data_IF_322767479021
#
_entry.id   IF_322767479021
#
_cell.length_a   1.000
_cell.length_b   1.000
_cell.length_c   1.000
_cell.angle_alpha   90.00
_cell.angle_beta   90.00
_cell.angle_gamma   90.00
#
_symmetry.space_group_name_H-M   'P 1'
#
loop_
_entity.id
_entity.type
_entity.pdbx_description
1 polymer ?
#
# COMPACT_ATOMS: atom_id res chain seq x y z
N UNK A 1 -17.97 31.40 -13.88
CA UNK A 1 -16.66 30.93 -14.75
C UNK A 1 -15.64 30.41 -13.70
N UNK A 2 -16.05 29.49 -13.09
CA UNK A 2 -15.30 29.10 -12.21
C UNK A 2 -14.32 28.12 -12.27
N UNK A 3 -12.56 28.30 -11.97
CA UNK A 3 -11.43 27.94 -12.58
C UNK A 3 -11.49 25.74 -12.35
N UNK A 4 -11.46 25.34 -13.29
CA UNK A 4 -11.35 24.27 -13.16
C UNK A 4 -10.27 23.96 -12.17
N UNK A 5 -10.49 23.00 -10.51
CA UNK A 5 -8.81 22.84 -10.25
C UNK A 5 -8.92 21.00 -10.48
N UNK A 6 -8.04 21.15 -11.80
CA UNK A 6 -7.17 19.91 -12.11
C UNK A 6 -6.64 19.74 -10.33
N UNK A 7 -6.26 18.85 -9.86
CA UNK A 7 -5.25 17.89 -9.01
C UNK A 7 -4.44 17.58 -10.11
N UNK A 8 -3.46 18.25 -10.41
CA UNK A 8 -2.09 17.23 -11.29
C UNK A 8 -1.47 16.47 -10.37
N UNK A 9 -1.37 15.26 -10.27
CA UNK A 9 -0.54 14.17 -9.54
C UNK A 9 0.80 14.36 -10.26
N UNK A 10 2.07 14.78 -10.31
CA UNK A 10 3.06 15.29 -10.98
C UNK A 10 4.70 14.20 -10.23
N UNK A 11 5.13 13.22 -11.08
CA UNK A 11 5.71 12.24 -10.91
C UNK A 11 7.68 12.25 -10.99
N UNK A 12 8.36 11.61 -10.41
CA UNK A 12 10.23 12.02 -9.86
C UNK A 12 10.62 11.50 -8.62
N UNK A 13 11.38 10.64 -8.48
CA UNK A 13 11.33 9.48 -7.80
C UNK A 13 12.88 10.45 -7.00
N UNK A 14 12.97 10.50 -5.73
CA UNK A 14 14.88 10.87 -5.08
C UNK A 14 14.85 9.38 -4.18
N UNK A 15 16.33 9.20 -4.66
CA UNK A 15 16.76 8.04 -3.75
C UNK A 15 16.92 7.87 -2.26
N UNK A 16 15.97 6.94 -1.97
CA UNK A 16 16.41 5.89 -1.43
C UNK A 16 17.11 4.77 -1.18
N UNK A 17 18.22 5.11 -1.88
CA UNK A 17 19.21 4.13 -2.24
C UNK A 17 20.21 4.00 -1.08
N UNK A 18 20.31 5.13 0.07
CA UNK A 18 21.63 4.73 0.98
C UNK A 18 21.44 4.00 2.26
N UNK A 19 20.55 2.97 2.30
CA UNK A 19 20.67 2.64 3.93
C UNK A 19 20.21 1.05 3.55
N UNK A 20 20.16 0.54 2.78
CA UNK A 20 20.13 -0.70 2.49
C UNK A 20 21.42 -1.29 2.21
N UNK A 21 22.50 -1.53 2.98
CA UNK A 21 23.70 -2.25 3.33
C UNK A 21 23.72 -3.18 4.26
N UNK A 22 22.90 -4.26 4.06
CA UNK A 22 23.05 -5.57 5.22
C UNK A 22 21.50 -5.77 5.92
N UNK A 23 20.52 -5.74 5.15
CA UNK A 23 19.12 -6.33 5.16
C UNK A 23 18.98 -7.59 3.52
N UNK A 24 18.49 -8.59 4.54
CA UNK A 24 18.20 -9.48 3.24
C UNK A 24 16.57 -8.51 2.72
N UNK A 25 17.09 -8.46 1.45
CA UNK A 25 16.06 -7.37 0.22
C UNK A 25 15.56 -9.20 -0.15
N UNK A 26 14.36 -9.09 0.08
CA UNK A 26 13.03 -9.99 -0.45
C UNK A 26 13.44 -9.57 -1.90
N UNK A 27 14.50 -10.57 -2.68
CA UNK A 27 14.65 -10.28 -4.18
C UNK A 27 15.65 -9.09 -4.74
N UNK A 28 16.12 -9.33 -5.07
CA UNK A 28 17.26 -8.63 -6.05
C UNK A 28 16.88 -8.05 -7.00
N UNK A 29 16.01 -6.92 -7.31
CA UNK A 29 15.59 -6.13 -8.28
C UNK A 29 14.90 -4.99 -8.37
N UNK A 30 14.50 -4.28 -9.23
CA UNK A 30 13.95 -2.70 -9.24
C UNK A 30 12.31 -2.66 -8.71
N UNK A 31 12.03 -3.96 -7.97
CA UNK A 31 10.64 -3.72 -7.86
C UNK A 31 10.37 -3.34 -7.06
N UNK A 32 9.12 -2.48 -6.75
CA UNK A 32 7.78 -2.04 -6.34
C UNK A 32 8.13 -2.34 -4.96
N UNK A 33 8.14 -2.14 -3.79
CA UNK A 33 7.68 -2.52 -1.95
C UNK A 33 6.32 -2.01 -1.73
N UNK A 34 5.47 -2.05 -1.28
CA UNK A 34 4.24 -1.86 -0.76
C UNK A 34 4.58 -1.57 0.94
N UNK A 35 5.55 -2.08 1.52
CA UNK A 35 6.40 -1.55 2.84
C UNK A 35 6.62 -0.07 2.62
N UNK A 36 7.73 -0.40 1.78
CA UNK A 36 8.47 1.06 1.64
C UNK A 36 7.53 2.00 1.42
N UNK A 37 6.42 1.87 0.42
CA UNK A 37 5.10 3.02 -0.10
C UNK A 37 4.63 3.11 1.41
N UNK A 38 3.82 1.99 2.11
CA UNK A 38 3.23 2.66 2.79
C UNK A 38 3.61 3.68 4.11
N UNK A 39 5.09 3.73 4.08
CA UNK A 39 6.14 4.61 5.19
C UNK A 39 5.75 5.93 4.38
N UNK A 40 5.77 6.38 3.59
CA UNK A 40 5.76 7.11 2.58
C UNK A 40 4.34 8.18 2.78
N UNK A 41 3.13 6.92 3.40
CA UNK A 41 1.64 7.90 2.83
C UNK A 41 1.32 8.02 4.89
N UNK A 42 1.19 9.30 4.48
CA UNK A 42 0.27 9.87 5.58
C UNK A 42 -1.36 9.44 5.53
N UNK A 43 -1.90 8.53 6.13
CA UNK A 43 -3.36 8.03 6.35
C UNK A 43 -4.05 9.34 7.03
N UNK A 44 -5.10 9.88 6.56
CA UNK A 44 -6.29 10.51 7.12
C UNK A 44 -5.51 12.12 7.27
N UNK A 45 -4.35 12.38 6.38
CA UNK A 45 -4.03 13.93 5.86
C UNK A 45 -4.71 14.21 4.50
N UNK A 46 -5.77 15.04 4.40
CA UNK A 46 -6.10 15.60 3.53
C UNK A 46 -4.70 15.80 2.57
N UNK A 47 -5.16 15.63 1.63
CA UNK A 47 -3.66 15.46 0.10
C UNK A 47 -4.09 16.72 -0.40
N UNK A 48 -4.29 18.15 0.02
CA UNK A 48 -3.56 18.51 -0.94
C UNK A 48 -1.95 18.76 -1.60
N UNK A 49 -1.39 17.89 -2.36
CA UNK A 49 -0.36 17.84 -3.26
C UNK A 49 0.30 16.41 -2.72
N UNK A 50 -0.24 15.27 -2.54
CA UNK A 50 0.59 14.18 -2.68
C UNK A 50 1.05 13.68 -4.19
N UNK A 51 2.12 13.55 -4.45
CA UNK A 51 3.07 12.88 -5.55
C UNK A 51 3.38 11.51 -5.29
N UNK A 52 2.47 10.51 -6.16
CA UNK A 52 3.16 9.32 -6.10
C UNK A 52 3.80 9.07 -7.64
N UNK A 53 4.64 7.94 -7.12
CA UNK A 53 5.69 7.81 -8.21
C UNK A 53 6.05 6.10 -8.61
N UNK A 54 5.47 5.91 -9.53
CA UNK A 54 5.66 4.61 -9.79
C UNK A 54 7.09 4.14 -10.20
N UNK A 55 7.78 3.68 -8.85
CA UNK A 55 9.42 2.93 -9.34
C UNK A 55 9.34 2.50 -10.93
N UNK A 56 10.79 2.49 -11.33
CA UNK A 56 11.24 2.30 -12.57
C UNK A 56 10.90 0.78 -12.69
N UNK A 57 10.26 0.42 -13.51
CA UNK A 57 9.62 -1.35 -14.05
C UNK A 57 8.47 -1.42 -13.46
N UNK A 58 7.49 -0.77 -13.51
CA UNK A 58 6.14 -0.81 -12.66
C UNK A 58 5.22 0.28 -12.93
N UNK A 59 4.13 -0.31 -13.89
CA UNK A 59 3.15 0.50 -14.27
C UNK A 59 1.52 1.05 -13.38
N UNK A 60 1.80 2.27 -13.44
CA UNK A 60 0.33 2.65 -12.61
C UNK A 60 -1.14 2.68 -13.87
N UNK A 61 -2.18 2.66 -13.30
CA UNK A 61 -3.15 1.86 -14.14
C UNK A 61 -4.57 2.95 -13.35
N UNK A 62 -5.21 3.88 -13.74
CA UNK A 62 -6.35 4.04 -13.22
C UNK A 62 -7.73 2.72 -13.77
N UNK A 63 -7.85 2.01 -12.43
CA UNK A 63 -8.67 1.26 -13.03
C UNK A 63 -10.20 1.56 -13.18
N UNK A 64 -10.49 2.05 -11.88
CA UNK A 64 -11.93 2.50 -11.67
C UNK A 64 -11.88 3.82 -11.31
N UNK A 65 -13.26 4.64 -11.88
CA UNK A 65 -13.32 5.82 -11.35
C UNK A 65 -14.93 6.09 -11.19
N UNK A 66 -15.53 6.66 -10.48
CA UNK A 66 -16.94 7.39 -9.74
C UNK A 66 -17.07 9.32 -10.78
N UNK A 67 -17.95 9.23 -11.09
CA UNK A 67 -18.33 10.83 -11.46
C UNK A 67 -19.61 10.93 -11.31
N UNK A 68 -19.59 12.38 -10.57
CA UNK A 68 -20.79 13.07 -10.87
C UNK A 68 -20.56 14.39 -10.76
N UNK A 69 -21.91 15.12 -11.60
CA UNK A 69 -21.62 16.26 -11.93
C UNK A 69 -20.30 17.07 -12.66
N UNK A 70 -19.58 15.94 -13.61
CA UNK A 70 -18.35 16.24 -13.90
C UNK A 70 -17.48 16.15 -13.13
N UNK A 71 -17.97 15.98 -11.79
CA UNK A 71 -16.24 16.08 -10.76
C UNK A 71 -16.11 14.33 -10.47
N UNK A 72 -15.17 13.70 -10.40
CA UNK A 72 -14.26 12.84 -9.82
C UNK A 72 -14.53 12.39 -8.58
N UNK A 73 -15.52 11.55 -7.93
CA UNK A 73 -15.87 11.36 -6.17
C UNK A 73 -15.48 10.16 -6.16
N UNK A 74 -14.69 9.08 -6.51
CA UNK A 74 -13.81 7.93 -6.09
C UNK A 74 -12.82 7.77 -7.45
N UNK A 75 -11.81 7.07 -7.02
CA UNK A 75 -11.29 6.64 -8.02
C UNK A 75 -10.62 5.42 -7.56
N UNK A 76 -9.70 4.38 -8.16
CA UNK A 76 -8.79 2.93 -7.86
C UNK A 76 -7.71 3.45 -9.28
N UNK A 77 -6.88 3.12 -8.46
CA UNK A 77 -5.15 3.10 -8.94
C UNK A 77 -4.85 1.27 -8.37
N UNK A 78 -4.26 0.95 -9.99
CA UNK A 78 -3.35 -0.21 -9.63
C UNK A 78 -1.97 0.12 -10.18
N UNK A 79 -1.17 -0.59 -9.41
CA UNK A 79 0.23 -0.39 -9.46
C UNK A 79 0.67 -2.30 -9.87
N UNK A 80 1.44 -2.44 -10.73
CA UNK A 80 1.84 -3.70 -11.34
C UNK A 80 3.47 -3.36 -11.79
N UNK A 81 4.15 -4.72 -11.37
CA UNK A 81 5.46 -4.40 -12.36
C UNK A 81 5.48 -5.08 -13.46
N UNK A 82 6.17 -4.71 -14.50
CA UNK A 82 6.58 -4.48 -15.95
C UNK A 82 6.66 -6.17 -16.41
N UNK A 83 7.46 -6.35 -15.28
CA UNK A 83 7.49 -8.24 -15.16
C UNK A 83 6.84 -9.28 -15.33
N UNK A 84 5.83 -8.76 -14.53
CA UNK A 84 4.74 -9.55 -13.73
C UNK A 84 4.76 -10.22 -12.52
N UNK A 85 6.20 -10.24 -11.95
CA UNK A 85 6.98 -10.89 -10.71
C UNK A 85 6.98 -9.42 -9.64
N UNK A 86 6.34 -9.67 -9.01
CA UNK A 86 6.58 -8.84 -7.27
C UNK A 86 5.36 -8.31 -6.88
N UNK A 87 5.00 -7.23 -6.28
CA UNK A 87 3.81 -6.96 -5.68
C UNK A 87 2.93 -5.95 -6.79
N UNK A 88 1.67 -6.55 -6.65
CA UNK A 88 0.59 -5.56 -7.30
C UNK A 88 0.00 -5.59 -6.18
N UNK A 89 -0.05 -3.96 -6.04
CA UNK A 89 -1.47 -2.88 -5.60
C UNK A 89 -2.36 -1.79 -5.60
N UNK A 90 -3.27 -2.15 -5.31
CA UNK A 90 -4.39 -1.35 -5.37
C UNK A 90 -4.42 0.19 -4.32
N UNK A 91 -4.74 0.66 -4.77
CA UNK A 91 -5.27 2.27 -4.24
C UNK A 91 -6.18 2.99 -4.01
N UNK A 92 -7.58 2.54 -3.02
CA UNK A 92 -8.71 3.22 -3.52
C UNK A 92 -8.85 4.60 -2.57
N UNK A 93 -9.31 5.81 -4.00
CA UNK A 93 -9.97 6.74 -3.05
C UNK A 93 -11.18 7.69 -2.86
N UNK A 94 -12.17 7.80 -1.82
CA UNK A 94 -13.18 8.39 -2.50
C UNK A 94 -13.12 9.76 -2.25
N UNK A 95 -13.93 10.24 -1.98
CA UNK A 95 -14.40 11.92 -1.83
C UNK A 95 -15.23 11.98 -0.56
N UNK A 96 -14.63 13.08 0.45
CA UNK A 96 -15.87 13.25 1.44
C UNK A 96 -16.50 14.52 1.28
N UNK A 97 -17.32 14.85 2.02
CA UNK A 97 -18.54 15.86 2.36
C UNK A 97 -17.78 16.89 1.45
N UNK A 98 -16.70 17.49 1.61
CA UNK A 98 -16.45 18.31 1.03
C UNK A 98 -15.85 18.29 -0.86
N UNK A 99 -15.85 16.47 -1.19
CA UNK A 99 -15.63 16.57 -2.41
C UNK A 99 -13.77 16.35 -2.33
N UNK A 100 -13.21 16.41 -1.33
CA UNK A 100 -11.52 15.98 -1.11
C UNK A 100 -11.46 14.63 -1.23
N UNK A 101 -10.41 14.30 -2.06
CA UNK A 101 -9.59 13.30 -1.96
C UNK A 101 -9.31 12.45 -0.96
N UNK A 102 -9.57 11.21 -0.45
CA UNK A 102 -9.78 10.54 0.89
C UNK A 102 -8.85 9.45 0.31
N UNK A 103 -8.04 8.61 0.98
CA UNK A 103 -7.63 6.99 0.99
C UNK A 103 -8.49 6.21 2.35
N UNK A 104 -9.31 5.40 1.09
CA UNK A 104 -9.97 4.48 2.07
C UNK A 104 -9.22 2.81 1.85
N UNK A 105 -8.75 2.79 0.59
CA UNK A 105 -8.32 1.18 0.51
C UNK A 105 -6.73 1.55 0.09
N UNK A 106 -5.72 0.55 1.01
CA UNK A 106 -4.27 -0.06 0.12
C UNK A 106 -4.42 -1.51 0.60
N UNK A 107 -4.23 -1.98 -0.44
CA UNK A 107 -4.16 -3.53 -0.94
C UNK A 107 -3.30 -4.06 -1.33
N UNK A 108 -2.26 -4.71 -0.93
CA UNK A 108 -0.78 -5.39 -1.85
C UNK A 108 -1.05 -6.79 -2.25
N UNK A 109 -0.86 -7.54 -3.24
CA UNK A 109 -0.26 -8.72 -3.20
C UNK A 109 0.83 -9.63 -4.12
N UNK A 110 1.76 -10.48 -3.61
CA UNK A 110 2.64 -11.25 -4.11
C UNK A 110 2.34 -12.42 -4.14
N UNK A 111 2.56 -13.34 -5.27
CA UNK A 111 2.73 -14.73 -4.98
C UNK A 111 3.62 -15.16 -4.66
N UNK A 112 3.97 -16.23 -3.34
CA UNK A 112 5.39 -16.93 -3.24
C UNK A 112 6.02 -17.27 -3.91
N UNK A 113 6.72 -17.36 -4.27
CA UNK A 113 7.86 -18.22 -5.13
C UNK A 113 8.54 -19.86 -4.92
N UNK A 114 9.02 -20.18 -5.82
CA UNK A 114 9.11 -22.29 -5.40
C UNK A 114 10.73 -21.25 -4.66
N UNK A 115 10.84 -21.96 -3.40
CA UNK A 115 11.95 -21.81 -2.51
C UNK A 115 11.73 -20.47 -1.39
N UNK A 116 10.65 -19.72 -1.31
CA UNK A 116 10.60 -18.86 -0.10
C UNK A 116 9.61 -19.36 0.97
N UNK A 117 10.03 -20.63 1.65
CA UNK A 117 9.78 -21.59 2.69
C UNK A 117 9.30 -20.04 3.79
N UNK A 118 10.01 -19.43 4.08
CA UNK A 118 10.13 -18.25 5.48
C UNK A 118 9.60 -17.52 4.79
N UNK A 119 8.74 -16.77 3.75
CA UNK A 119 8.48 -15.56 3.08
C UNK A 119 7.61 -14.92 4.15
N UNK A 120 6.59 -15.35 4.82
CA UNK A 120 5.65 -14.62 5.68
C UNK A 120 6.46 -14.61 6.55
N UNK A 121 7.36 -15.23 7.49
CA UNK A 121 8.05 -14.09 8.58
C UNK A 121 8.95 -13.21 8.10
N UNK A 122 9.78 -13.25 6.80
CA UNK A 122 10.61 -12.27 6.11
C UNK A 122 9.72 -11.02 6.02
N UNK A 123 8.74 -11.12 5.56
CA UNK A 123 7.53 -10.02 5.50
C UNK A 123 6.88 -9.52 6.68
N UNK A 124 6.80 -9.86 7.81
CA UNK A 124 6.32 -9.42 8.81
C UNK A 124 8.09 -8.85 9.38
N UNK A 125 9.09 -9.43 9.23
CA UNK A 125 10.58 -8.66 10.16
C UNK A 125 10.78 -7.47 8.97
N UNK A 126 10.32 -6.94 7.92
CA UNK A 126 10.69 -6.37 7.22
C UNK A 126 9.33 -5.08 7.74
N UNK A 127 8.27 -5.51 8.15
CA UNK A 127 7.14 -4.24 8.31
C UNK A 127 7.49 -3.83 9.49
N UNK A 128 8.06 -4.77 10.72
CA UNK A 128 8.43 -3.91 11.77
C UNK A 128 9.20 -3.15 11.52
N UNK A 129 10.61 -3.61 10.44
CA UNK A 129 11.40 -3.06 10.47
C UNK A 129 11.37 -1.37 10.04
N UNK A 130 10.70 -1.48 8.99
CA UNK A 130 10.57 -0.12 8.18
C UNK A 130 9.47 0.86 8.57
N UNK A 131 9.00 0.16 9.36
CA UNK A 131 6.96 0.99 10.07
C UNK A 131 7.02 0.98 11.68
N UNK A 132 8.15 0.40 12.49
CA UNK A 132 7.79 0.09 13.67
C UNK A 132 8.10 1.92 14.11
N UNK A 133 8.27 2.84 13.42
CA UNK A 133 7.46 3.95 13.98
C UNK A 133 6.13 4.22 13.77
N UNK A 134 5.73 3.81 12.90
CA UNK A 134 3.96 4.13 12.38
C UNK A 134 3.11 2.97 12.65
N UNK A 135 3.91 2.20 13.28
CA UNK A 135 3.02 0.50 14.07
C UNK A 135 2.80 0.59 15.46
N UNK A 136 2.02 0.08 15.93
CA UNK A 136 1.93 -0.57 17.35
C UNK A 136 2.43 -2.00 17.65
N UNK A 137 2.35 -2.20 18.77
CA UNK A 137 2.54 -4.05 19.43
C UNK A 137 1.42 -5.00 18.28
N UNK A 138 1.49 -5.78 18.04
CA UNK A 138 0.85 -6.24 16.55
C UNK A 138 -0.39 -6.63 17.98
N UNK A 139 -1.98 -6.72 17.49
CA UNK A 139 -3.03 -6.83 18.34
C UNK A 139 -3.63 -8.47 17.84
N UNK A 140 -2.99 -8.89 16.87
CA UNK A 140 -3.13 -10.44 16.23
C UNK A 140 -2.03 -10.93 15.57
N UNK A 141 -1.80 -12.03 16.10
CA UNK A 141 -0.32 -12.36 15.31
C UNK A 141 -0.53 -14.06 15.96
N UNK A 142 -1.23 -14.48 14.46
CA UNK A 142 -1.05 -16.38 14.08
C UNK A 142 -0.56 -16.63 13.17
N UNK A 143 -0.44 -17.88 12.94
CA UNK A 143 0.87 -18.81 11.69
C UNK A 143 0.97 -18.33 9.83
N UNK A 144 -0.68 -17.55 9.96
CA UNK A 144 -0.79 -17.13 8.26
C UNK A 144 -1.18 -15.28 9.10
N UNK A 145 -1.57 -15.10 9.53
CA UNK A 145 -1.67 -13.11 9.77
C UNK A 145 -1.35 -12.74 11.05
N UNK A 146 -1.12 -11.34 10.81
CA UNK A 146 -0.59 -10.36 11.81
C UNK A 146 -0.87 -9.43 11.48
N UNK A 147 -1.68 -8.75 12.42
CA UNK A 147 -2.14 -7.56 12.87
C UNK A 147 -1.71 -6.12 13.65
N UNK A 148 -1.53 -5.41 13.07
CA UNK A 148 -0.80 -3.99 14.11
C UNK A 148 -1.63 -2.90 13.93
N UNK A 149 -1.94 -2.14 15.16
CA UNK A 149 -2.55 -0.87 15.34
C UNK A 149 -1.86 0.07 14.04
N UNK A 150 -2.18 0.86 13.22
CA UNK A 150 -1.53 2.05 12.42
C UNK A 150 -1.67 3.21 12.96
N UNK A 151 -0.88 3.97 13.60
CA UNK A 151 -0.35 5.33 14.43
C UNK A 151 -1.15 5.12 15.57
N UNK A 152 -1.08 6.20 16.15
CA UNK A 152 -1.92 6.66 17.46
C UNK A 152 -3.25 7.68 16.35
N UNK A 153 -4.26 7.55 17.45
CA UNK A 153 -5.44 7.94 17.08
C UNK A 153 -5.72 7.69 15.32
N UNK A 154 -5.69 6.49 15.12
CA UNK A 154 -6.38 5.84 13.83
C UNK A 154 -7.36 4.88 14.06
N UNK A 155 -8.14 4.47 13.42
CA UNK A 155 -8.81 3.24 13.18
C UNK A 155 -8.81 2.38 11.99
N UNK A 156 -7.22 2.06 11.62
CA UNK A 156 -6.58 1.36 10.90
C UNK A 156 -6.10 0.53 11.46
N UNK A 157 -6.04 -0.51 10.83
CA UNK A 157 -4.51 -1.84 11.22
C UNK A 157 -3.72 -1.85 9.76
N UNK A 158 -2.55 -2.08 9.67
CA UNK A 158 -1.85 -3.02 9.12
C UNK A 158 -1.99 -4.44 8.93
N UNK A 159 -2.82 -5.06 8.29
CA UNK A 159 -3.03 -6.45 8.38
C UNK A 159 -1.94 -6.72 7.19
N UNK A 160 -1.12 -8.25 7.39
CA UNK A 160 -0.43 -8.71 6.17
C UNK A 160 -0.78 -10.22 6.54
N UNK A 161 -1.14 -11.04 5.79
CA UNK A 161 -1.34 -12.83 5.82
C UNK A 161 -0.79 -13.07 4.42
N UNK A 162 -0.80 -14.68 5.00
CA UNK A 162 -0.28 -15.55 3.80
C UNK A 162 -1.65 -16.40 3.61
N UNK A 163 -1.95 -16.44 2.61
CA UNK A 163 -3.11 -16.83 2.08
C UNK A 163 -3.04 -17.87 0.78
N UNK A 164 -3.15 -19.11 1.14
CA UNK A 164 -3.27 -20.39 -0.08
C UNK A 164 -4.79 -20.08 -1.11
N UNK A 165 -4.55 -19.51 -2.84
CA UNK A 165 -5.25 -19.46 -3.33
C UNK A 165 -5.01 -19.83 -4.76
N UNK A 166 -5.55 -20.98 -5.26
CA UNK A 166 -5.57 -21.69 -6.82
C UNK A 166 -3.91 -22.12 -6.42
N UNK A 167 -4.54 -23.35 -5.53
CA UNK A 167 -2.55 -23.76 -5.64
C UNK A 167 -0.99 -23.24 -5.02
N UNK A 168 -1.50 -21.78 -5.38
CA UNK A 168 -0.29 -20.94 -4.76
C UNK A 168 -0.44 -20.10 -3.44
N UNK A 169 0.57 -20.06 -2.75
CA UNK A 169 0.53 -19.07 -1.58
C UNK A 169 0.91 -17.59 -1.98
N UNK A 170 0.07 -17.00 -1.41
CA UNK A 170 0.16 -15.50 -1.62
C UNK A 170 0.39 -14.89 -0.46
N UNK A 171 0.94 -13.66 -0.65
CA UNK A 171 1.39 -12.64 0.75
C UNK A 171 0.47 -11.31 0.33
N UNK A 172 -0.58 -11.04 1.24
CA UNK A 172 -1.12 -10.31 0.85
C UNK A 172 -0.44 -8.89 2.49
N UNK A 173 -1.06 -7.97 2.14
CA UNK A 173 -0.85 -6.61 2.96
C UNK A 173 -2.03 -5.79 2.49
N UNK A 174 -2.72 -5.16 3.70
CA UNK A 174 -3.56 -4.74 4.16
C UNK A 174 -3.94 -2.99 4.72
N UNK A 175 -3.83 -1.66 4.35
CA UNK A 175 -4.58 -1.01 5.51
C UNK A 175 -6.20 -1.22 5.71
N UNK A 176 -6.86 -1.80 6.60
CA UNK A 176 -7.98 -2.25 6.73
C UNK A 176 -8.39 -1.42 8.06
N UNK A 177 -9.74 -0.98 7.81
CA UNK A 177 -10.43 -0.30 8.93
C UNK A 177 -11.34 -1.39 9.62
N UNK A 178 -10.99 -1.35 10.88
CA UNK A 178 -11.85 -2.45 12.22
C UNK A 178 -12.96 -1.74 12.35
N UNK A 179 -14.21 -1.70 12.05
CA UNK A 179 -15.60 -1.48 12.77
C UNK A 179 -15.01 -1.70 13.85
N UNK A 180 -15.15 -0.68 14.94
CA UNK A 180 -15.41 -0.36 16.31
C UNK A 180 -17.34 -1.14 16.53
N UNK A 181 -17.13 -2.57 16.90
CA UNK A 181 -18.22 -3.01 17.78
C UNK A 181 -18.52 -1.98 18.61
N UNK A 182 -20.01 -1.22 18.03
CA UNK A 182 -20.85 -0.29 18.77
C UNK A 182 -21.45 -0.95 19.67
#
# INVERSE_FOLDING_TARGET
>A
MYRLFLIAILITVLQAESAAQDTPTATGGSNFDPVVFLSTLKINQFHGRGNIRPPTGTRAVLVDSVRSNEMTIGFSMFIEPDSGEGWNMWIDFDADRYYRPRLVRVFAQRRVEDGERDAFSALQNWVQAVQGKNIGDPAESDEGVVRWPWLRNTDYYLVVRSIQQHDSQWLTMALDRIPIEE
#
